data_IF_002942525764
#
_entry.id   IF_002942525764
#
_cell.length_a   1.000
_cell.length_b   1.000
_cell.length_c   1.000
_cell.angle_alpha   90.00
_cell.angle_beta   90.00
_cell.angle_gamma   90.00
#
_symmetry.space_group_name_H-M   'P 1'
#
loop_
_entity.id
_entity.type
_entity.pdbx_description
1 polymer ?
#
# COMPACT_ATOMS: atom_id res chain seq x y z
N UNK A 1 34.10 -14.82 39.60
CA UNK A 1 32.79 -16.33 39.01
C UNK A 1 31.59 -14.86 39.20
N UNK A 2 30.99 -14.48 38.01
CA UNK A 2 29.87 -13.30 38.09
C UNK A 2 28.50 -14.28 38.44
N UNK A 3 28.11 -14.00 39.80
CA UNK A 3 26.80 -14.79 39.78
C UNK A 3 25.73 -14.72 39.40
N UNK A 4 24.91 -16.11 38.69
CA UNK A 4 23.96 -15.82 37.69
C UNK A 4 22.39 -15.64 38.28
N UNK A 5 21.77 -14.48 37.76
CA UNK A 5 20.94 -13.59 38.01
C UNK A 5 19.74 -14.45 37.74
N UNK A 6 18.94 -14.69 39.26
CA UNK A 6 17.40 -15.25 39.46
C UNK A 6 16.28 -14.69 39.26
N UNK A 7 16.18 -13.57 39.24
CA UNK A 7 15.54 -12.57 39.44
C UNK A 7 15.42 -11.25 38.87
N UNK A 8 13.96 -10.77 38.58
CA UNK A 8 13.85 -9.72 37.96
C UNK A 8 12.71 -8.52 38.97
N UNK A 9 13.44 -7.49 40.15
CA UNK A 9 12.20 -7.54 40.58
C UNK A 9 11.83 -6.15 39.99
N UNK A 10 9.95 -5.96 40.11
CA UNK A 10 9.42 -4.52 40.00
C UNK A 10 8.55 -4.25 40.66
N UNK A 11 8.30 -3.40 41.27
CA UNK A 11 7.39 -2.49 42.23
C UNK A 11 6.30 -2.81 41.54
N UNK A 12 5.36 -2.99 42.72
CA UNK A 12 3.71 -3.27 42.86
C UNK A 12 2.85 -2.61 41.73
N UNK A 13 3.12 -1.48 41.75
CA UNK A 13 2.70 -0.18 40.81
C UNK A 13 3.82 -0.18 39.52
N UNK A 14 4.31 -1.30 38.86
CA UNK A 14 5.13 -1.38 37.53
C UNK A 14 4.04 -0.73 36.23
N UNK A 15 4.60 0.14 35.64
CA UNK A 15 4.08 0.80 34.58
C UNK A 15 4.49 0.13 33.11
N UNK A 16 4.08 0.71 31.99
CA UNK A 16 4.78 0.51 30.93
C UNK A 16 6.28 -0.01 30.65
N UNK A 17 6.97 1.44 30.98
CA UNK A 17 8.05 1.59 31.67
C UNK A 17 9.24 0.86 32.15
N UNK A 18 8.15 -0.09 33.26
CA UNK A 18 9.08 -0.83 34.17
C UNK A 18 8.95 -2.56 33.11
N UNK A 19 8.06 -2.78 32.26
CA UNK A 19 7.77 -3.73 31.82
C UNK A 19 8.39 -4.06 30.52
N UNK A 20 8.97 -2.90 30.16
CA UNK A 20 9.99 -3.11 28.99
C UNK A 20 11.07 -2.52 29.16
N UNK A 21 11.39 -2.25 30.23
CA UNK A 21 13.05 -2.29 30.80
C UNK A 21 13.57 -4.00 31.01
N UNK A 22 12.59 -4.41 31.90
CA UNK A 22 12.76 -5.70 32.43
C UNK A 22 12.72 -6.69 30.91
N UNK A 23 12.02 -6.43 29.83
CA UNK A 23 11.90 -7.01 28.49
C UNK A 23 13.34 -7.26 27.89
N UNK A 24 13.66 -6.08 28.04
CA UNK A 24 15.23 -5.54 26.57
C UNK A 24 16.07 -6.39 28.04
N UNK A 25 16.25 -6.29 28.82
CA UNK A 25 17.07 -6.95 30.18
C UNK A 25 16.82 -8.67 29.66
N UNK A 26 15.96 -9.20 29.77
CA UNK A 26 16.01 -10.58 29.51
C UNK A 26 16.40 -10.75 27.79
N UNK A 27 15.97 -9.67 27.29
CA UNK A 27 16.44 -10.29 25.61
C UNK A 27 17.65 -9.58 25.26
N UNK A 28 18.43 -8.69 25.60
CA UNK A 28 19.83 -8.50 25.56
C UNK A 28 20.72 -8.08 26.88
N UNK A 29 20.40 -8.15 27.58
CA UNK A 29 21.00 -8.23 28.80
C UNK A 29 21.99 -9.27 29.43
N UNK A 30 21.56 -10.95 28.62
CA UNK A 30 22.73 -12.00 29.42
C UNK A 30 24.26 -11.64 29.59
N UNK A 31 24.97 -10.99 27.93
CA UNK A 31 26.03 -10.40 28.27
C UNK A 31 26.65 -9.85 29.23
N UNK A 32 25.96 -8.86 30.00
CA UNK A 32 25.98 -8.18 31.03
C UNK A 32 26.01 -8.57 32.19
N UNK A 33 24.44 -9.50 32.51
CA UNK A 33 24.22 -10.11 33.28
C UNK A 33 23.96 -11.52 33.60
N UNK A 34 24.79 -12.65 33.52
CA UNK A 34 24.57 -13.55 32.76
C UNK A 34 23.25 -13.93 34.19
N UNK A 35 22.61 -14.83 33.45
CA UNK A 35 21.77 -15.87 33.22
C UNK A 35 20.08 -14.76 33.82
N UNK A 36 20.17 -13.68 33.48
CA UNK A 36 19.61 -12.53 32.97
C UNK A 36 17.98 -13.04 32.33
N UNK A 37 18.40 -13.71 31.30
CA UNK A 37 17.14 -14.34 30.03
C UNK A 37 16.20 -15.07 30.93
N UNK A 38 16.93 -16.19 31.86
CA UNK A 38 16.00 -17.11 32.32
C UNK A 38 15.29 -16.57 34.08
N UNK A 39 15.75 -15.30 34.02
CA UNK A 39 15.31 -14.65 35.40
C UNK A 39 13.80 -14.49 35.61
N UNK A 40 13.43 -14.96 36.47
CA UNK A 40 11.90 -14.46 37.20
C UNK A 40 11.40 -13.34 37.39
N UNK A 41 10.47 -12.86 36.95
CA UNK A 41 10.03 -11.39 36.80
C UNK A 41 9.13 -11.10 38.15
N UNK A 42 9.54 -10.73 39.76
CA UNK A 42 8.58 -10.78 40.51
C UNK A 42 8.23 -9.59 41.41
N UNK A 43 7.20 -9.31 41.96
CA UNK A 43 6.68 -8.15 42.28
C UNK A 43 7.05 -7.51 43.61
N UNK A 44 7.94 -6.69 43.48
CA UNK A 44 7.57 -6.53 45.40
C UNK A 44 6.90 -5.07 45.32
N UNK A 45 6.72 -5.11 47.04
CA UNK A 45 6.11 -3.87 48.18
C UNK A 45 7.48 -3.16 48.25
N UNK A 46 8.21 -2.42 46.89
CA UNK A 46 9.34 -1.87 47.15
C UNK A 46 8.22 -0.35 47.63
N UNK A 47 8.65 0.49 47.93
CA UNK A 47 8.33 2.02 48.36
C UNK A 47 8.79 3.10 47.69
N UNK A 48 10.35 2.28 46.60
CA UNK A 48 10.56 2.58 45.84
C UNK A 48 10.10 2.67 44.09
N UNK A 49 8.93 3.67 43.42
CA UNK A 49 8.39 3.76 42.55
C UNK A 49 9.50 3.55 40.69
N UNK A 50 10.62 3.70 41.21
CA UNK A 50 11.51 3.52 39.95
C UNK A 50 12.46 2.71 40.36
N UNK A 51 12.42 1.58 40.75
CA UNK A 51 12.95 0.76 41.00
C UNK A 51 12.61 -0.49 39.73
N UNK A 52 13.56 -0.89 39.27
CA UNK A 52 13.41 -1.86 38.36
C UNK A 52 15.45 -2.81 38.56
N UNK A 53 15.05 -3.99 39.30
CA UNK A 53 15.85 -4.70 39.79
C UNK A 53 16.92 -4.11 41.19
N UNK A 54 16.56 -5.63 41.63
CA UNK A 54 18.02 -5.93 42.81
C UNK A 54 18.96 -6.89 42.24
N UNK A 55 19.97 -6.40 41.71
CA UNK A 55 21.18 -7.23 40.95
C UNK A 55 22.03 -6.99 42.20
N UNK A 56 21.99 -6.42 43.32
CA UNK A 56 23.45 -5.60 44.26
C UNK A 56 24.10 -5.26 43.42
N UNK A 57 23.42 -4.40 42.41
CA UNK A 57 24.06 -3.03 41.77
C UNK A 57 22.39 -2.71 40.90
N UNK A 58 21.85 -1.63 41.55
CA UNK A 58 21.22 -1.47 40.97
C UNK A 58 20.92 -0.22 40.12
N UNK A 59 20.18 -0.58 38.95
CA UNK A 59 20.11 0.66 38.31
C UNK A 59 19.12 1.41 38.43
N UNK A 60 19.31 2.19 39.29
CA UNK A 60 18.67 3.66 39.40
C UNK A 60 18.55 4.23 38.52
N UNK A 61 17.71 4.55 37.69
CA UNK A 61 17.70 5.94 36.71
C UNK A 61 18.42 7.02 37.06
N UNK A 62 19.50 7.51 37.02
CA UNK A 62 20.52 8.55 37.43
C UNK A 62 19.06 10.01 37.01
N UNK A 63 19.15 10.67 37.44
CA UNK A 63 18.49 12.44 37.25
C UNK A 63 18.95 12.57 35.42
N UNK A 64 19.50 12.30 34.53
CA UNK A 64 19.87 12.10 33.68
C UNK A 64 18.68 11.33 32.64
N UNK A 65 18.18 10.27 33.38
CA UNK A 65 17.46 9.52 32.45
C UNK A 65 16.03 9.74 32.59
N UNK A 66 15.07 9.61 31.78
CA UNK A 66 13.73 9.96 31.58
C UNK A 66 12.80 8.60 32.28
N UNK A 67 13.47 7.77 32.45
CA UNK A 67 12.68 6.59 32.78
C UNK A 67 13.67 5.12 32.97
N UNK A 68 13.15 4.31 33.52
CA UNK A 68 13.96 3.22 33.80
C UNK A 68 14.24 2.37 32.62
N UNK A 69 13.46 2.46 31.47
CA UNK A 69 13.85 2.07 30.23
C UNK A 69 15.00 2.48 29.61
N UNK A 70 14.87 4.20 29.62
CA UNK A 70 15.82 4.99 29.42
C UNK A 70 17.23 4.41 29.54
N UNK A 71 17.27 4.45 31.02
CA UNK A 71 18.42 3.79 31.80
C UNK A 71 19.20 2.52 31.45
N UNK A 72 18.05 1.81 31.03
CA UNK A 72 18.37 0.41 30.89
C UNK A 72 19.01 0.13 29.56
N UNK A 73 18.25 0.94 28.55
CA UNK A 73 18.10 1.27 27.15
C UNK A 73 19.96 1.66 27.01
N UNK A 74 20.30 2.59 28.14
CA UNK A 74 21.79 3.46 27.67
C UNK A 74 22.48 2.38 28.20
N UNK A 75 22.85 1.75 29.25
CA UNK A 75 23.51 0.71 29.79
C UNK A 75 23.37 -0.77 29.02
N UNK A 76 22.53 -1.26 28.51
CA UNK A 76 22.66 -2.19 27.41
C UNK A 76 23.17 -1.67 25.68
N UNK A 77 23.73 -0.23 26.23
CA UNK A 77 24.14 0.01 24.85
C UNK A 77 22.60 0.01 23.08
N UNK A 78 21.41 -0.15 23.63
CA UNK A 78 20.76 -0.30 23.01
C UNK A 78 19.88 1.05 22.01
N UNK A 79 20.11 2.25 22.48
CA UNK A 79 19.83 3.19 22.22
C UNK A 79 20.06 3.40 20.95
N UNK A 80 20.70 2.49 20.19
CA UNK A 80 21.41 2.96 18.64
C UNK A 80 20.95 1.86 18.07
N UNK A 81 19.74 1.28 18.53
CA UNK A 81 19.36 0.34 17.52
C UNK A 81 18.14 0.34 17.10
N UNK A 82 17.92 0.51 15.68
CA UNK A 82 16.91 0.83 14.81
C UNK A 82 15.45 0.57 14.83
N UNK A 83 15.64 -1.07 15.58
CA UNK A 83 14.81 -1.81 15.78
C UNK A 83 14.02 -1.45 16.53
N UNK A 84 14.67 -0.88 18.30
CA UNK A 84 14.02 -0.07 19.14
C UNK A 84 13.47 1.07 19.21
N UNK A 85 13.93 1.64 18.67
CA UNK A 85 13.89 3.44 18.12
C UNK A 85 12.33 3.67 18.75
N UNK A 86 11.63 3.04 17.90
CA UNK A 86 10.07 2.96 18.09
C UNK A 86 9.70 3.01 19.49
N UNK A 87 10.17 1.58 19.79
CA UNK A 87 9.79 1.17 21.27
C UNK A 87 10.15 2.27 22.43
N UNK A 88 11.19 2.76 22.40
CA UNK A 88 12.04 3.81 23.59
C UNK A 88 11.69 4.92 23.36
N UNK A 89 11.28 5.61 22.25
CA UNK A 89 10.77 7.16 22.41
C UNK A 89 9.11 6.75 22.96
N UNK A 90 8.42 5.54 22.26
CA UNK A 90 7.11 5.49 22.94
C UNK A 90 7.18 5.64 24.62
N UNK A 91 7.77 4.98 25.19
CA UNK A 91 8.27 4.71 26.73
C UNK A 91 8.55 6.33 27.05
N UNK A 92 9.47 6.84 26.72
CA UNK A 92 9.90 8.40 26.78
C UNK A 92 8.41 9.19 26.84
N UNK A 93 7.62 9.17 25.79
CA UNK A 93 6.63 9.78 25.52
C UNK A 93 5.61 9.63 26.50
N UNK A 94 5.53 8.05 27.02
CA UNK A 94 3.95 7.46 27.98
C UNK A 94 4.23 8.14 29.60
N UNK A 95 5.93 8.38 29.59
CA UNK A 95 6.21 8.92 30.80
C UNK A 95 5.71 10.59 31.01
N UNK A 96 5.72 11.09 29.75
CA UNK A 96 5.56 12.15 29.89
C UNK A 96 3.71 12.85 29.82
N UNK A 97 3.48 11.33 29.65
CA UNK A 97 1.64 11.78 29.41
C UNK A 97 1.52 12.68 28.28
N UNK A 98 1.77 12.09 27.46
CA UNK A 98 1.58 12.86 25.87
C UNK A 98 0.55 11.52 25.51
N UNK A 99 -0.46 12.11 25.12
CA UNK A 99 -0.98 11.50 23.89
C UNK A 99 -0.79 11.20 22.92
N UNK A 100 -0.30 9.84 22.50
CA UNK A 100 0.52 9.33 21.03
C UNK A 100 -0.16 8.17 21.14
N UNK A 101 -0.31 7.38 20.02
CA UNK A 101 -0.49 5.84 19.41
C UNK A 101 0.18 5.40 19.96
N UNK A 102 -0.20 4.16 20.84
CA UNK A 102 0.90 3.22 21.72
C UNK A 102 1.63 2.52 20.84
N UNK A 103 2.61 2.59 20.08
CA UNK A 103 3.32 1.39 19.40
C UNK A 103 2.78 0.10 19.60
N UNK A 104 2.39 -1.20 18.73
CA UNK A 104 1.83 -2.21 19.17
C UNK A 104 1.22 -2.36 19.91
N UNK A 105 -0.12 -1.05 20.16
CA UNK A 105 -1.10 -1.22 20.65
C UNK A 105 -1.23 -1.78 22.09
N UNK A 106 0.28 -1.61 22.72
CA UNK A 106 0.16 -1.80 24.12
C UNK A 106 -0.41 -0.69 25.52
N UNK A 107 -0.52 0.38 24.92
CA UNK A 107 -0.82 1.27 25.61
C UNK A 107 -2.49 0.64 26.20
N UNK A 108 -3.18 -0.20 26.09
CA UNK A 108 -4.15 -0.86 26.65
C UNK A 108 -3.96 -2.28 27.00
N UNK A 109 -2.70 -2.88 26.68
CA UNK A 109 -2.44 -4.25 27.30
C UNK A 109 -1.73 -4.23 28.74
N UNK A 110 -0.79 -3.00 28.85
CA UNK A 110 -0.43 -2.74 30.13
C UNK A 110 -0.96 -2.39 31.36
N UNK A 111 -2.02 -1.50 31.55
CA UNK A 111 -2.98 -1.62 32.49
C UNK A 111 -3.76 -3.05 32.54
N UNK A 112 -4.14 -4.18 32.13
CA UNK A 112 -4.72 -5.04 31.95
C UNK A 112 -3.88 -6.25 32.14
N UNK A 113 -2.27 -5.92 32.12
CA UNK A 113 -1.89 -7.09 32.64
C UNK A 113 -1.20 -6.62 34.34
N UNK A 114 -0.56 -5.45 34.46
CA UNK A 114 -0.84 -5.17 35.63
C UNK A 114 -1.84 -5.64 36.53
N UNK A 115 -3.25 -5.53 36.57
CA UNK A 115 -4.24 -6.13 36.93
C UNK A 115 -4.04 -7.72 37.63
N UNK A 116 -3.24 -8.23 36.34
CA UNK A 116 -3.95 -9.76 36.10
C UNK A 116 -2.59 -10.83 36.51
N UNK A 117 -1.55 -10.08 37.33
CA UNK A 117 -0.43 -11.25 37.73
C UNK A 117 0.28 -11.45 37.08
N UNK A 118 1.49 -11.79 37.60
CA UNK A 118 2.71 -12.69 36.85
C UNK A 118 2.55 -13.69 35.92
N UNK A 119 1.74 -14.50 36.35
CA UNK A 119 0.99 -15.55 34.62
C UNK A 119 1.44 -14.95 33.50
N UNK A 120 1.14 -13.38 33.17
CA UNK A 120 0.47 -13.23 32.09
C UNK A 120 1.44 -12.23 31.68
N UNK A 121 2.63 -12.21 32.29
CA UNK A 121 3.95 -10.50 31.66
C UNK A 121 4.94 -11.55 30.31
N UNK A 122 4.58 -13.03 30.66
CA UNK A 122 4.95 -14.15 29.27
C UNK A 122 4.21 -13.57 27.91
N UNK A 123 3.26 -13.35 28.09
CA UNK A 123 1.67 -12.89 27.34
C UNK A 123 2.72 -11.61 26.31
N UNK A 124 2.87 -10.54 27.30
CA UNK A 124 3.46 -9.30 26.68
C UNK A 124 4.85 -9.73 26.38
N UNK A 125 6.14 -9.99 27.29
CA UNK A 125 7.07 -10.57 26.45
C UNK A 125 7.40 -11.39 24.74
N UNK A 126 6.06 -11.99 25.01
CA UNK A 126 5.57 -12.89 23.95
C UNK A 126 5.60 -11.86 22.65
N UNK A 127 4.48 -11.26 22.89
CA UNK A 127 4.07 -9.88 21.74
C UNK A 127 5.00 -8.63 21.70
N UNK A 128 5.92 -8.41 22.71
CA UNK A 128 6.82 -7.30 22.18
C UNK A 128 7.75 -8.28 21.41
N UNK A 129 8.35 -9.51 21.41
CA UNK A 129 9.26 -10.35 20.92
C UNK A 129 8.95 -9.90 19.27
N UNK A 130 7.50 -11.04 19.06
CA UNK A 130 6.98 -10.81 17.42
C UNK A 130 7.05 -9.73 16.60
N UNK A 131 6.58 -8.22 17.41
CA UNK A 131 6.98 -6.92 17.21
C UNK A 131 8.48 -6.43 16.87
N UNK A 132 8.81 -7.33 17.80
CA UNK A 132 10.44 -6.57 17.52
C UNK A 132 11.12 -7.38 16.67
N UNK A 133 10.82 -8.78 16.15
CA UNK A 133 11.34 -9.59 14.73
C UNK A 133 10.78 -8.91 13.30
N UNK A 134 9.20 -7.97 13.93
CA UNK A 134 8.11 -7.77 12.67
C UNK A 134 9.88 -5.99 12.38
N UNK A 135 10.01 -5.43 13.10
CA UNK A 135 10.95 -4.28 13.17
C UNK A 135 12.24 -5.21 12.80
N UNK A 136 12.68 -5.84 13.00
CA UNK A 136 14.17 -6.09 12.56
C UNK A 136 14.34 -6.75 11.24
N UNK A 137 12.87 -7.64 10.78
CA UNK A 137 12.88 -8.14 9.65
C UNK A 137 12.74 -6.72 8.78
N UNK A 138 11.51 -5.30 9.11
CA UNK A 138 11.69 -4.15 8.41
C UNK A 138 13.04 -3.86 8.17
N UNK A 139 14.28 -3.41 9.21
CA UNK A 139 15.72 -2.63 8.93
C UNK A 139 16.46 -3.51 8.63
N UNK A 140 16.71 -4.85 8.57
CA UNK A 140 17.67 -5.54 8.43
C UNK A 140 17.11 -6.56 6.98
N UNK A 141 16.44 -7.50 7.51
CA UNK A 141 16.06 -8.53 6.74
C UNK A 141 15.29 -8.31 4.88
N UNK A 142 14.30 -7.04 5.02
CA UNK A 142 13.60 -6.81 4.03
C UNK A 142 15.08 -5.83 3.09
N UNK A 143 15.61 -4.88 3.40
CA UNK A 143 16.74 -4.26 3.05
C UNK A 143 17.43 -5.57 2.11
N UNK A 144 18.46 -6.55 3.13
CA UNK A 144 18.79 -7.66 2.67
C UNK A 144 18.24 -8.17 0.94
N UNK A 145 16.92 -8.73 1.88
CA UNK A 145 16.44 -9.33 0.45
C UNK A 145 16.31 -8.70 -0.90
N UNK A 146 15.98 -6.90 -0.88
CA UNK A 146 15.41 -6.48 -1.64
C UNK A 146 17.29 -6.21 -2.38
N UNK A 147 18.49 -6.03 -1.74
CA UNK A 147 19.34 -5.94 -2.34
C UNK A 147 19.75 -7.71 -2.86
N UNK A 148 19.37 -8.47 -2.71
CA UNK A 148 19.84 -10.01 -3.23
C UNK A 148 18.93 -9.99 -4.36
N UNK A 149 17.26 -9.38 -4.41
CA UNK A 149 16.87 -9.42 -5.43
C UNK A 149 17.54 -8.86 -6.84
N UNK A 150 17.74 -7.33 -6.67
CA UNK A 150 18.39 -6.24 -7.49
C UNK A 150 19.61 -6.72 -8.25
N UNK A 151 20.55 -8.15 -7.41
CA UNK A 151 22.02 -8.09 -7.82
C UNK A 151 21.81 -9.25 -8.53
N UNK A 152 20.70 -9.89 -9.03
CA UNK A 152 20.82 -11.36 -9.44
C UNK A 152 20.10 -11.04 -11.30
N UNK A 153 20.49 -10.00 -11.70
CA UNK A 153 19.67 -9.67 -13.26
C UNK A 153 18.65 -10.46 -13.50
N UNK A 154 17.97 -10.61 -12.22
CA UNK A 154 16.25 -11.15 -11.98
C UNK A 154 15.15 -10.04 -12.39
N UNK A 155 14.21 -10.08 -13.19
CA UNK A 155 12.93 -9.46 -13.19
C UNK A 155 12.51 -8.25 -11.84
N UNK A 156 13.61 -8.63 -10.89
CA UNK A 156 12.57 -7.45 -9.71
C UNK A 156 14.40 -6.21 -10.11
N UNK A 157 13.24 -4.83 -10.16
CA UNK A 157 13.63 -3.77 -10.69
C UNK A 157 13.03 -2.60 -10.33
N UNK A 158 13.31 -1.68 -10.65
CA UNK A 158 12.99 -0.48 -10.41
C UNK A 158 12.56 0.34 -12.20
N UNK A 159 11.19 0.83 -12.28
CA UNK A 159 10.88 1.59 -13.74
C UNK A 159 10.43 2.52 -13.43
N UNK A 160 10.71 3.90 -14.23
CA UNK A 160 10.15 4.79 -13.92
C UNK A 160 8.87 5.56 -14.81
N UNK A 161 8.15 6.05 -14.68
CA UNK A 161 6.78 6.23 -15.85
C UNK A 161 6.05 7.11 -15.37
N UNK A 162 6.22 8.05 -16.62
CA UNK A 162 5.20 9.22 -16.71
C UNK A 162 4.03 9.18 -16.53
N UNK A 163 3.39 9.54 -15.43
CA UNK A 163 1.87 9.43 -15.49
C UNK A 163 1.24 11.28 -15.42
N UNK A 164 0.95 11.70 -16.53
CA UNK A 164 0.87 13.26 -16.53
C UNK A 164 2.18 13.92 -16.65
N UNK A 165 2.17 15.12 -15.64
CA UNK A 165 3.49 15.64 -15.45
C UNK A 165 4.21 15.26 -14.50
N UNK A 166 3.65 13.95 -13.61
CA UNK A 166 4.71 13.50 -12.61
C UNK A 166 5.41 11.96 -13.04
N UNK A 167 6.88 12.12 -12.43
CA UNK A 167 7.48 10.76 -12.47
C UNK A 167 6.84 10.07 -11.70
N UNK A 168 6.69 8.30 -11.58
CA UNK A 168 5.92 7.38 -10.95
C UNK A 168 6.87 6.48 -10.93
N UNK A 169 7.10 6.02 -9.88
CA UNK A 169 8.58 5.18 -9.85
C UNK A 169 7.80 3.50 -9.30
N UNK A 170 7.63 2.74 -10.19
CA UNK A 170 7.25 1.30 -10.15
C UNK A 170 8.47 0.09 -9.82
N UNK A 171 8.41 -0.44 -8.56
CA UNK A 171 9.21 -1.58 -8.08
C UNK A 171 8.78 -2.73 -8.45
N UNK A 172 9.22 -3.68 -8.99
CA UNK A 172 8.77 -5.00 -9.28
C UNK A 172 10.03 -5.63 -8.24
N UNK A 173 9.53 -6.39 -7.84
CA UNK A 173 9.46 -7.72 -6.53
C UNK A 173 9.20 -9.20 -6.53
N UNK A 174 10.49 -9.76 -6.76
CA UNK A 174 10.06 -11.23 -6.83
C UNK A 174 10.27 -12.18 -5.39
N UNK A 175 8.96 -12.11 -4.39
CA UNK A 175 9.52 -11.99 -2.78
C UNK A 175 8.24 -12.40 -2.43
N UNK A 176 8.39 -13.58 -1.98
CA UNK A 176 7.32 -14.16 -0.68
C UNK A 176 7.83 -13.37 0.75
N UNK A 177 8.68 -12.67 0.96
CA UNK A 177 8.51 -11.84 2.29
C UNK A 177 7.59 -10.73 2.14
N UNK A 178 6.60 -11.24 3.28
CA UNK A 178 5.55 -10.19 3.75
C UNK A 178 6.02 -8.72 4.02
N UNK A 179 5.00 -7.36 3.59
CA UNK A 179 6.10 -6.04 3.84
C UNK A 179 7.24 -5.58 3.22
N UNK A 180 7.52 -6.76 1.84
CA UNK A 180 8.53 -5.89 1.24
C UNK A 180 7.88 -4.63 0.10
N UNK A 181 6.53 -4.87 0.13
CA UNK A 181 6.08 -3.36 -0.47
C UNK A 181 6.26 -2.30 0.59
N UNK A 182 5.72 -2.55 1.24
CA UNK A 182 5.65 -1.31 3.02
C UNK A 182 6.99 -0.73 2.66
N UNK A 183 7.84 -2.21 2.76
CA UNK A 183 10.00 -1.33 2.78
C UNK A 183 9.82 -0.72 1.77
N UNK A 184 9.38 -0.93 0.12
CA UNK A 184 10.16 -0.18 -0.99
C UNK A 184 9.16 1.14 -1.30
N UNK A 185 8.00 1.68 -0.38
CA UNK A 185 7.41 2.85 -0.03
C UNK A 185 8.22 3.81 0.51
N UNK A 186 8.81 3.04 2.02
CA UNK A 186 9.31 3.74 2.87
C UNK A 186 10.76 4.35 2.54
N UNK A 187 11.32 3.24 1.77
CA UNK A 187 12.62 3.82 1.53
C UNK A 187 13.41 4.46 0.51
N UNK A 188 14.10 5.67 0.89
CA UNK A 188 14.36 6.59 0.49
C UNK A 188 15.20 6.49 -0.62
N UNK A 189 15.82 5.36 -0.84
CA UNK A 189 16.16 5.23 -2.46
C UNK A 189 15.95 4.64 -3.39
N UNK A 190 14.40 3.98 -3.08
CA UNK A 190 13.58 3.56 -3.96
C UNK A 190 12.21 4.36 -4.02
N UNK A 191 11.91 4.56 -2.99
CA UNK A 191 10.74 5.77 -3.14
C UNK A 191 9.62 5.33 -4.36
N UNK A 192 9.03 4.08 -3.80
CA UNK A 192 8.12 3.88 -5.19
C UNK A 192 7.06 3.94 -4.93
N UNK A 193 6.16 4.02 -5.43
CA UNK A 193 4.42 4.74 -5.67
C UNK A 193 3.55 3.37 -6.09
N UNK A 194 4.36 2.19 -6.93
CA UNK A 194 3.58 1.20 -7.28
C UNK A 194 4.69 0.04 -6.82
N UNK A 195 4.23 -0.99 -5.99
CA UNK A 195 4.84 -2.14 -6.51
C UNK A 195 3.75 -3.55 -6.43
N UNK A 196 4.54 -3.89 -7.84
CA UNK A 196 4.17 -5.79 -7.98
C UNK A 196 5.12 -6.30 -7.50
N UNK A 197 4.37 -7.48 -6.43
CA UNK A 197 5.11 -7.92 -5.88
C UNK A 197 4.54 -9.61 -6.55
N UNK A 198 5.77 -9.97 -7.01
CA UNK A 198 5.27 -11.69 -7.38
C UNK A 198 5.89 -12.68 -6.52
N UNK A 199 5.02 -13.55 -5.88
CA UNK A 199 5.20 -14.78 -4.30
C UNK A 199 5.93 -15.91 -5.85
N UNK A 200 6.34 -16.52 -3.96
CA UNK A 200 6.89 -17.91 -4.29
C UNK A 200 6.28 -18.82 -5.47
N UNK A 201 4.76 -19.19 -5.00
CA UNK A 201 3.89 -19.59 -6.10
C UNK A 201 3.09 -18.85 -7.19
N UNK A 202 4.11 -18.01 -7.54
CA UNK A 202 3.75 -17.40 -9.16
C UNK A 202 2.41 -16.30 -8.92
N UNK A 203 1.76 -15.86 -8.22
CA UNK A 203 0.86 -15.58 -7.89
C UNK A 203 1.24 -13.63 -7.60
N UNK A 204 0.55 -12.71 -8.35
CA UNK A 204 1.02 -11.38 -7.94
C UNK A 204 0.12 -10.66 -7.46
N UNK A 205 0.57 -9.69 -6.13
CA UNK A 205 -0.26 -8.49 -5.99
C UNK A 205 0.72 -6.98 -6.25
N UNK A 206 -0.44 -6.11 -6.92
CA UNK A 206 -0.15 -4.58 -7.06
C UNK A 206 -0.52 -3.96 -5.72
N UNK A 207 0.45 -3.06 -5.68
CA UNK A 207 0.23 -2.49 -3.89
C UNK A 207 0.74 -0.76 -4.58
N UNK A 208 -0.22 0.17 -3.93
CA UNK A 208 0.45 1.65 -4.32
C UNK A 208 0.32 2.38 -3.28
N UNK A 209 2.04 2.79 -2.96
CA UNK A 209 1.92 4.31 -1.86
C UNK A 209 0.69 4.86 -1.50
N UNK A 210 -0.02 4.99 -0.16
CA UNK A 210 -0.71 5.86 0.15
C UNK A 210 -0.67 7.21 -0.18
N UNK A 211 0.50 7.47 0.16
CA UNK A 211 1.27 8.80 0.01
C UNK A 211 1.25 9.12 -1.49
N UNK A 212 1.14 8.40 -2.26
CA UNK A 212 1.21 8.43 -4.11
C UNK A 212 -0.51 9.02 -4.64
N UNK A 213 -1.16 9.54 -4.97
CA UNK A 213 -2.07 9.40 -5.78
C UNK A 213 -2.46 8.35 -6.92
N UNK A 214 -2.45 7.13 -6.54
CA UNK A 214 -2.15 6.40 -7.69
C UNK A 214 -3.55 5.71 -8.06
N UNK A 215 -4.41 6.33 -9.26
CA UNK A 215 -5.75 5.68 -9.32
C UNK A 215 -5.10 3.83 -10.35
N UNK A 216 -5.48 2.77 -9.65
CA UNK A 216 -5.41 1.36 -10.69
C UNK A 216 -6.68 1.40 -11.57
N UNK A 217 -7.50 2.11 -11.34
CA UNK A 217 -8.78 1.78 -12.53
C UNK A 217 -8.62 1.43 -13.65
N UNK A 218 -7.73 2.23 -14.81
CA UNK A 218 -7.24 2.00 -15.89
C UNK A 218 -6.30 0.45 -15.92
N UNK A 219 -5.65 0.34 -15.08
CA UNK A 219 -4.68 -0.66 -14.75
C UNK A 219 -5.53 -2.38 -14.65
N UNK A 220 -6.15 -2.27 -13.48
CA UNK A 220 -7.29 -3.03 -13.70
C UNK A 220 -8.27 -3.87 -14.40
N UNK A 221 -8.71 -2.80 -15.53
CA UNK A 221 -9.49 -2.75 -16.92
C UNK A 221 -8.56 -3.91 -17.64
N UNK A 222 -7.29 -3.31 -17.63
CA UNK A 222 -6.00 -3.74 -19.10
C UNK A 222 -5.83 -5.31 -18.52
N UNK A 223 -5.55 -5.58 -17.03
CA UNK A 223 -4.99 -6.85 -16.66
C UNK A 223 -6.49 -7.37 -16.59
N UNK A 224 -7.51 -7.23 -16.31
CA UNK A 224 -8.93 -8.27 -16.29
C UNK A 224 -9.22 -8.59 -17.66
N UNK A 225 -8.52 -7.84 -19.16
CA UNK A 225 -9.33 -7.49 -20.29
C UNK A 225 -7.93 -8.57 -20.93
N UNK A 226 -7.23 -8.70 -20.66
CA UNK A 226 -5.91 -9.54 -20.75
C UNK A 226 -5.57 -11.35 -20.14
N UNK A 227 -6.49 -11.11 -19.03
CA UNK A 227 -6.60 -12.36 -18.34
C UNK A 227 -7.92 -12.72 -19.16
N UNK A 228 -8.95 -12.48 -19.44
CA UNK A 228 -10.01 -13.15 -20.44
C UNK A 228 -9.27 -13.36 -21.58
N UNK A 229 -8.77 -12.84 -22.39
CA UNK A 229 -8.03 -13.22 -23.64
C UNK A 229 -7.04 -14.44 -23.40
N UNK A 230 -6.17 -14.17 -22.55
CA UNK A 230 -5.44 -15.84 -21.98
C UNK A 230 -6.70 -16.60 -22.27
N UNK A 231 -7.58 -16.64 -20.96
CA UNK A 231 -8.46 -17.55 -21.36
C UNK A 231 -9.21 -17.82 -21.93
N UNK A 232 -9.28 -16.93 -23.12
CA UNK A 232 -10.21 -17.31 -24.57
C UNK A 232 -12.03 -17.08 -24.32
N UNK A 233 -11.91 -16.45 -22.95
CA UNK A 233 -13.29 -16.36 -22.37
C UNK A 233 -14.18 -14.45 -23.29
N UNK A 234 -15.35 -14.51 -23.62
CA UNK A 234 -15.80 -13.96 -24.37
C UNK A 234 -16.14 -12.56 -23.78
N UNK A 235 -15.73 -11.51 -23.79
CA UNK A 235 -15.89 -10.45 -23.51
C UNK A 235 -16.86 -9.57 -24.15
N UNK A 236 -17.79 -9.08 -23.62
CA UNK A 236 -18.80 -8.27 -24.65
C UNK A 236 -18.54 -6.63 -24.30
N UNK A 237 -18.64 -5.72 -25.11
CA UNK A 237 -18.57 -4.12 -25.32
C UNK A 237 -18.77 -3.67 -24.06
N UNK A 238 -19.93 -4.33 -23.65
CA UNK A 238 -20.65 -3.81 -22.35
C UNK A 238 -20.32 -3.96 -20.78
N UNK A 239 -19.27 -5.57 -21.10
CA UNK A 239 -18.93 -5.90 -19.57
C UNK A 239 -17.60 -5.05 -19.52
N UNK A 240 -17.27 -4.56 -20.79
CA UNK A 240 -15.41 -3.58 -20.00
C UNK A 240 -15.62 -2.72 -19.11
N UNK A 241 -16.72 -2.34 -18.57
CA UNK A 241 -17.24 -1.04 -17.42
C UNK A 241 -16.84 -1.64 -16.37
N UNK A 242 -17.07 -2.74 -16.29
CA UNK A 242 -17.50 -3.30 -14.61
C UNK A 242 -16.15 -3.71 -14.61
N UNK A 243 -14.77 -4.05 -15.57
CA UNK A 243 -13.66 -4.26 -15.13
C UNK A 243 -12.67 -3.41 -14.17
N UNK A 244 -13.09 -2.05 -14.65
CA UNK A 244 -12.86 -1.57 -13.37
C UNK A 244 -13.55 -0.98 -12.00
N UNK A 245 -14.44 -2.03 -11.78
CA UNK A 245 -15.49 -1.88 -10.65
C UNK A 245 -14.49 -2.69 -9.48
N UNK A 246 -14.41 -2.35 -8.29
CA UNK A 246 -14.39 -2.92 -6.71
C UNK A 246 -14.79 -4.33 -6.62
N UNK A 247 -14.07 -5.45 -6.29
CA UNK A 247 -14.41 -6.61 -5.61
C UNK A 247 -13.40 -7.27 -7.02
N UNK A 248 -14.30 -8.54 -7.52
CA UNK A 248 -13.99 -9.35 -8.38
C UNK A 248 -15.05 -9.58 -9.63
N UNK A 249 -14.67 -9.77 -10.97
CA UNK A 249 -15.02 -9.60 -11.70
C UNK A 249 -15.46 -11.01 -12.38
N UNK A 250 -16.82 -10.90 -12.78
CA UNK A 250 -16.53 -12.37 -13.13
C UNK A 250 -16.32 -12.90 -14.31
N UNK A 251 -16.19 -12.42 -15.25
CA UNK A 251 -15.18 -12.82 -16.39
C UNK A 251 -13.86 -12.46 -16.15
N UNK A 252 -13.34 -12.08 -15.16
CA UNK A 252 -11.81 -12.35 -14.74
C UNK A 252 -11.80 -11.99 -12.98
N UNK A 253 -12.39 -13.60 -12.70
CA UNK A 253 -12.01 -13.68 -11.45
C UNK A 253 -11.07 -13.98 -9.98
N UNK A 254 -9.59 -14.01 -10.97
CA UNK A 254 -8.57 -14.19 -10.61
C UNK A 254 -8.47 -13.12 -10.04
N UNK A 255 -8.81 -12.04 -10.31
CA UNK A 255 -7.80 -10.49 -9.55
C UNK A 255 -9.34 -9.32 -8.86
N UNK A 256 -8.62 -9.52 -7.45
CA UNK A 256 -9.77 -8.76 -6.65
C UNK A 256 -9.20 -7.31 -6.94
N UNK A 257 -9.98 -6.24 -6.70
CA UNK A 257 -9.82 -4.80 -6.96
C UNK A 257 -10.36 -4.06 -5.77
N UNK A 258 -9.43 -3.68 -5.32
CA UNK A 258 -9.68 -2.84 -3.43
C UNK A 258 -9.50 -0.91 -4.15
N UNK A 259 -10.59 -0.46 -4.56
CA UNK A 259 -10.59 0.93 -5.02
C UNK A 259 -10.60 1.47 -3.82
N UNK A 260 -10.18 1.10 -2.85
CA UNK A 260 -10.34 2.54 -1.47
C UNK A 260 -8.94 2.67 -1.06
N UNK A 261 -8.33 1.25 -1.22
CA UNK A 261 -6.95 1.07 -0.62
C UNK A 261 -5.96 1.18 -1.99
N UNK A 262 -6.74 1.03 -3.31
CA UNK A 262 -6.25 1.33 -4.23
C UNK A 262 -4.63 -0.05 -4.57
N UNK A 263 -5.03 -1.33 -4.31
CA UNK A 263 -4.70 -2.66 -4.27
C UNK A 263 -5.67 -3.40 -5.29
N UNK A 264 -4.00 -4.25 -5.69
CA UNK A 264 -5.23 -4.75 -6.96
C UNK A 264 -4.84 -6.60 -7.18
N UNK A 265 -5.16 -7.41 -6.28
CA UNK A 265 -5.09 -8.78 -5.48
C UNK A 265 -4.97 -10.21 -6.35
N UNK A 266 -3.96 -10.91 -6.69
CA UNK A 266 -4.35 -12.36 -6.87
C UNK A 266 -3.80 -12.98 -5.83
N UNK A 267 -3.11 -12.60 -5.04
CA UNK A 267 -2.69 -14.02 -3.95
C UNK A 267 -3.28 -13.82 -2.08
N UNK A 268 -3.08 -12.16 -1.85
CA UNK A 268 -3.69 -11.84 -0.34
C UNK A 268 -5.18 -11.42 -0.41
N UNK A 269 -5.72 -11.33 0.47
CA UNK A 269 -6.83 -10.74 1.25
C UNK A 269 -7.89 -11.51 0.68
N UNK A 270 -9.02 -11.12 -0.07
CA UNK A 270 -10.15 -11.81 -0.34
C UNK A 270 -9.50 -12.58 -1.82
N UNK A 271 -8.25 -12.37 -2.41
CA UNK A 271 -7.96 -13.55 -3.68
C UNK A 271 -6.98 -14.47 -3.22
N UNK A 272 -7.12 -14.61 -1.81
CA UNK A 272 -6.18 -16.13 -1.68
C UNK A 272 -7.07 -16.85 -2.16
N UNK A 273 -8.24 -16.93 -2.08
CA UNK A 273 -8.72 -18.74 -3.19
C UNK A 273 -9.18 -18.47 -4.28
N UNK A 274 -9.07 -16.90 -5.12
CA UNK A 274 -9.14 -17.09 -6.43
C UNK A 274 -8.22 -17.86 -7.08
N UNK A 275 -8.64 -18.27 -8.25
CA UNK A 275 -7.76 -18.80 -9.71
C UNK A 275 -6.78 -17.68 -9.61
N UNK A 276 -5.22 -18.38 -10.18
CA UNK A 276 -4.20 -17.89 -10.21
C UNK A 276 -3.92 -17.54 -11.30
N UNK A 277 -3.78 -16.11 -11.82
CA UNK A 277 -3.84 -15.84 -13.17
C UNK A 277 -2.98 -16.38 -13.95
N UNK A 278 -3.49 -16.12 -15.39
CA UNK A 278 -2.63 -16.65 -16.24
C UNK A 278 -1.29 -15.59 -17.20
N UNK A 279 -1.68 -14.27 -15.93
CA UNK A 279 -0.76 -13.17 -16.31
C UNK A 279 1.50 -13.78 -15.69
N UNK A 280 1.78 -13.22 -16.99
CA UNK A 280 3.24 -13.30 -16.18
C UNK A 280 3.58 -11.88 -15.46
N UNK A 281 4.59 -11.91 -14.94
CA UNK A 281 4.71 -10.42 -14.36
C UNK A 281 5.26 -9.29 -15.21
N UNK A 282 5.81 -9.60 -15.99
CA UNK A 282 5.95 -8.61 -17.28
C UNK A 282 4.17 -8.53 -18.25
N UNK A 283 3.82 -9.19 -18.17
CA UNK A 283 2.24 -8.95 -18.63
C UNK A 283 1.79 -7.86 -17.89
N UNK A 284 1.84 -8.02 -16.25
CA UNK A 284 1.39 -7.08 -15.37
C UNK A 284 2.11 -5.95 -15.36
N UNK A 285 3.51 -6.23 -15.19
CA UNK A 285 4.40 -5.08 -15.44
C UNK A 285 3.53 -3.82 -16.78
N UNK A 286 3.36 -4.36 -18.12
CA UNK A 286 3.00 -3.65 -19.12
C UNK A 286 2.01 -3.17 -18.83
N UNK A 287 0.86 -4.01 -18.42
CA UNK A 287 -0.51 -3.32 -17.92
C UNK A 287 -0.31 -2.28 -17.07
N UNK A 288 0.54 -1.78 -16.06
CA UNK A 288 0.79 -0.85 -15.33
C UNK A 288 0.96 0.45 -16.42
N UNK A 289 2.25 0.23 -17.04
CA UNK A 289 2.45 0.74 -17.85
C UNK A 289 1.45 1.15 -18.70
N UNK A 290 0.47 0.46 -18.98
CA UNK A 290 -0.48 0.95 -20.44
C UNK A 290 -1.41 1.43 -19.51
N UNK A 291 -2.15 1.33 -18.33
CA UNK A 291 -3.43 1.98 -17.89
C UNK A 291 -2.59 2.88 -16.84
N UNK A 292 -1.33 3.23 -16.23
CA UNK A 292 -1.21 3.91 -16.06
C UNK A 292 -0.89 5.78 -16.55
N UNK A 293 0.27 5.15 -17.78
CA UNK A 293 0.85 6.59 -18.41
C UNK A 293 -0.15 6.85 -19.29
N UNK A 294 -0.14 8.23 -19.15
CA UNK A 294 -1.19 9.28 -20.47
C UNK A 294 -0.09 9.24 -22.07
N UNK A 295 1.09 8.72 -21.64
CA UNK A 295 1.62 8.78 -23.17
C UNK A 295 2.16 7.19 -23.82
N UNK A 296 1.75 6.12 -23.29
CA UNK A 296 1.47 4.91 -23.87
C UNK A 296 0.62 5.22 -24.60
N UNK A 297 0.66 4.74 -26.05
CA UNK A 297 0.10 4.73 -27.21
C UNK A 297 0.44 3.17 -27.86
N UNK A 298 -0.65 2.38 -28.49
CA UNK A 298 -0.76 1.66 -29.41
C UNK A 298 0.43 2.00 -30.35
N UNK A 299 1.15 0.88 -31.06
CA UNK A 299 2.43 1.44 -31.59
C UNK A 299 1.69 1.56 -33.46
N UNK A 300 0.76 1.29 -33.61
CA UNK A 300 -0.13 2.63 -35.35
C UNK A 300 -1.04 3.25 -34.53
N UNK A 301 -1.06 3.78 -33.32
CA UNK A 301 -2.00 4.92 -32.81
C UNK A 301 -1.88 6.32 -33.41
N UNK A 302 -2.79 7.13 -34.47
CA UNK A 302 -2.54 7.92 -35.34
C UNK A 302 -1.91 8.89 -34.39
N UNK A 303 -1.30 10.02 -34.49
CA UNK A 303 -1.00 11.38 -33.79
C UNK A 303 -2.44 12.36 -33.94
N UNK A 304 -2.99 12.27 -34.79
CA UNK A 304 -4.37 12.75 -34.73
C UNK A 304 -5.67 11.89 -35.61
N UNK A 305 -6.87 11.13 -34.87
CA UNK A 305 -7.94 10.30 -34.83
C UNK A 305 -7.72 9.69 -34.08
N UNK A 306 -8.75 8.89 -34.29
CA UNK A 306 -9.02 7.41 -33.54
C UNK A 306 -9.10 6.03 -34.93
N UNK A 307 -8.69 5.42 -34.87
CA UNK A 307 -8.99 3.90 -35.96
C UNK A 307 -9.62 3.17 -34.90
N UNK A 308 -10.25 3.28 -33.61
CA UNK A 308 -11.83 2.59 -33.40
C UNK A 308 -10.93 0.61 -33.46
N UNK A 309 -11.59 -0.06 -33.52
CA UNK A 309 -11.53 -1.67 -33.19
C UNK A 309 -10.12 -1.97 -33.97
N UNK A 310 -9.79 -1.32 -34.79
CA UNK A 310 -8.75 -1.78 -35.31
C UNK A 310 -7.55 -1.35 -34.22
N UNK A 311 -7.43 -0.58 -33.38
CA UNK A 311 -6.74 -0.24 -32.33
C UNK A 311 -6.64 -1.73 -31.31
N UNK A 312 -5.46 -2.62 -30.73
CA UNK A 312 -5.60 -3.24 -29.82
C UNK A 312 -5.98 -2.87 -28.20
N UNK A 313 -5.59 -1.45 -28.00
CA UNK A 313 -5.25 -0.48 -27.30
C UNK A 313 -7.54 -0.05 -27.38
N UNK A 314 -7.42 0.08 -28.22
CA UNK A 314 -9.31 0.27 -28.00
C UNK A 314 -10.34 -0.33 -27.24
N UNK A 315 -9.67 -1.81 -26.86
CA UNK A 315 -10.84 -2.73 -26.38
C UNK A 315 -10.58 -2.57 -24.39
N UNK A 316 -9.22 -1.89 -24.43
CA UNK A 316 -9.07 -1.62 -22.81
C UNK A 316 -10.52 -0.17 -22.36
N UNK A 317 -10.76 0.60 -23.14
CA UNK A 317 -11.46 1.37 -23.36
C UNK A 317 -10.92 2.40 -22.60
N UNK A 318 -9.72 2.83 -22.57
CA UNK A 318 -8.64 4.13 -21.86
C UNK A 318 -9.42 5.32 -21.77
N UNK A 319 -9.36 6.04 -20.63
CA UNK A 319 -9.81 7.52 -20.59
C UNK A 319 -8.99 8.06 -21.93
N UNK A 320 -7.89 8.36 -22.14
CA UNK A 320 -7.46 8.73 -22.75
C UNK A 320 -7.53 8.66 -24.61
N UNK A 321 -7.67 7.06 -24.58
CA UNK A 321 -8.21 6.93 -26.15
C UNK A 321 -9.71 7.58 -26.08
N UNK A 322 -10.13 7.11 -25.25
CA UNK A 322 -11.88 7.76 -25.71
C UNK A 322 -11.50 9.43 -26.13
N UNK A 323 -11.14 9.98 -25.10
CA UNK A 323 -11.09 11.57 -25.56
C UNK A 323 -10.19 11.91 -26.58
N UNK A 324 -9.22 11.43 -27.08
CA UNK A 324 -8.71 11.56 -29.05
C UNK A 324 -9.85 11.18 -29.78
N UNK A 325 -10.81 9.71 -29.84
CA UNK A 325 -11.99 9.47 -30.31
C UNK A 325 -12.91 10.78 -30.08
N UNK A 326 -13.16 11.51 -28.92
CA UNK A 326 -14.25 12.35 -28.96
C UNK A 326 -14.29 14.00 -29.83
N UNK A 327 -12.59 14.11 -29.79
CA UNK A 327 -12.17 15.55 -30.54
C UNK A 327 -12.36 15.24 -32.10
N UNK A 328 -11.87 14.17 -32.30
CA UNK A 328 -12.36 13.72 -33.99
C UNK A 328 -13.37 13.39 -34.59
N UNK A 329 -14.98 13.51 -33.50
CA UNK A 329 -16.18 13.11 -33.83
C UNK A 329 -16.81 14.71 -33.76
N UNK A 330 -16.24 15.03 -33.05
CA UNK A 330 -16.29 16.96 -32.64
C UNK A 330 -15.49 17.82 -33.85
N UNK A 331 -14.60 17.55 -34.32
CA UNK A 331 -14.34 18.26 -35.57
C UNK A 331 -15.67 17.97 -36.64
N UNK A 332 -15.53 16.55 -37.12
CA UNK A 332 -16.05 16.35 -38.13
C UNK A 332 -17.15 16.33 -37.63
N UNK A 333 -18.02 16.50 -36.70
CA UNK A 333 -19.47 16.99 -37.02
C UNK A 333 -19.76 18.42 -36.75
N UNK A 334 -18.67 19.88 -36.31
CA UNK A 334 -18.44 20.96 -36.76
C UNK A 334 -18.59 21.10 -38.00
N UNK A 335 -17.41 20.47 -38.67
CA UNK A 335 -17.32 20.49 -40.26
C UNK A 335 -18.98 20.59 -40.69
N UNK A 336 -19.43 19.17 -40.50
CA UNK A 336 -20.77 18.82 -41.31
C UNK A 336 -21.55 20.05 -40.85
N UNK A 337 -21.43 20.65 -40.06
CA UNK A 337 -22.41 21.48 -39.29
C UNK A 337 -22.51 22.86 -39.94
N UNK A 338 -21.06 23.04 -40.21
CA UNK A 338 -20.43 24.21 -41.24
C UNK A 338 -20.76 24.27 -42.81
N UNK A 339 -20.82 22.74 -42.99
CA UNK A 339 -21.01 22.37 -44.59
C UNK A 339 -22.42 23.35 -45.08
N UNK A 340 -23.64 22.26 -44.02
CA UNK A 340 -24.84 22.57 -43.62
C UNK A 340 -25.55 24.20 -44.02
N UNK A 341 -25.19 24.94 -43.46
CA UNK A 341 -24.60 26.26 -42.80
C UNK A 341 -24.84 26.99 -44.14
N UNK A 342 -23.35 26.95 -44.50
CA UNK A 342 -22.95 26.96 -46.13
C UNK A 342 -23.76 26.07 -47.18
N UNK A 343 -24.44 25.68 -47.10
CA UNK A 343 -25.15 25.15 -48.24
C UNK A 343 -26.86 25.58 -47.91
N UNK A 344 -27.55 25.67 -46.80
CA UNK A 344 -28.66 26.25 -46.40
C UNK A 344 -29.01 27.73 -47.20
N UNK A 345 -27.93 28.43 -47.43
CA UNK A 345 -28.31 29.66 -47.96
C UNK A 345 -29.04 30.57 -49.48
N UNK A 346 -28.70 29.57 -50.12
CA UNK A 346 -29.69 29.66 -51.51
C UNK A 346 -31.21 29.61 -52.00
N UNK A 347 -32.17 29.32 -51.58
CA UNK A 347 -33.62 29.41 -52.39
C UNK A 347 -34.47 29.42 -51.20
N UNK A 348 -34.75 30.19 -50.46
CA UNK A 348 -36.29 30.43 -49.56
C UNK A 348 -36.79 32.01 -49.85
N UNK A 349 -36.61 32.45 -50.91
CA UNK A 349 -36.67 33.60 -51.03
C UNK A 349 -37.32 34.02 -52.52
N UNK A 350 -38.55 33.08 -52.67
CA UNK A 350 -39.61 33.14 -53.68
C UNK A 350 -40.71 32.33 -54.04
N UNK A 351 -41.40 32.09 -52.92
CA UNK A 351 -42.78 31.69 -53.35
C UNK A 351 -43.62 31.60 -51.97
N UNK A 352 -44.21 33.19 -51.57
CA UNK A 352 -45.11 33.41 -50.29
C UNK A 352 -46.02 34.55 -51.73
N UNK A 353 -45.85 35.28 -52.27
CA UNK A 353 -46.60 36.12 -53.01
C UNK A 353 -47.72 35.35 -53.52
N UNK A 354 -47.74 34.14 -54.42
CA UNK A 354 -48.60 33.88 -54.76
C UNK A 354 -49.63 33.37 -54.09
N UNK A 355 -49.95 32.21 -53.05
CA UNK A 355 -50.83 32.00 -52.85
C UNK A 355 -52.29 32.65 -51.42
N UNK A 356 -51.98 34.04 -51.21
CA UNK A 356 -52.88 35.00 -50.94
C UNK A 356 -53.98 35.77 -51.62
N UNK A 357 -54.29 35.26 -52.69
CA UNK A 357 -55.04 36.18 -54.21
C UNK A 357 -56.25 34.69 -54.09
N UNK A 358 -56.06 33.62 -53.81
CA UNK A 358 -57.62 32.97 -54.56
C UNK A 358 -58.42 32.67 -53.02
N UNK A 359 -58.11 32.92 -52.11
CA UNK A 359 -58.78 32.82 -50.82
C UNK A 359 -60.47 33.84 -50.67
N UNK A 360 -60.01 34.75 -51.36
CA UNK A 360 -61.39 35.99 -51.49
C UNK A 360 -62.42 36.00 -52.63
N UNK A 361 -62.49 34.64 -53.05
CA UNK A 361 -63.36 34.81 -53.89
C UNK A 361 -64.73 33.30 -53.55
N UNK A 362 -64.38 32.71 -52.59
CA UNK A 362 -65.43 31.43 -52.14
C UNK A 362 -66.28 31.96 -51.08
N UNK A 363 -66.80 33.36 -51.30
CA UNK A 363 -67.91 33.46 -49.74
C UNK A 363 -68.85 34.19 -50.80
N UNK A 364 -69.55 34.34 -51.46
CA UNK A 364 -70.94 35.23 -52.28
C UNK A 364 -71.55 33.81 -52.95
N UNK A 365 -72.93 33.34 -52.79
CA UNK A 365 -73.21 31.71 -53.67
C UNK A 365 -74.14 31.00 -52.97
#
# INVERSE_FOLDING_TARGET
MSQSIQQILLPSSATADHLIAAFLLKEYGAKQYPGIEQAEVVFTISSDPNTVLDLGNFIEPDHEFEGVTDAVAHKLTLSRLPELQMLLKWTSQYLKRKQQPSPFDLGGLVPIVAQAGEGQLELIFGVLRLQLEQQRRLYYGLPEEWVKLTKNDGPSDLYDLTVGDKNVVVAVAQSAELGIADYLFQNKKTSADVVIQQFSNGRIDIHTNPASPIDLAEVAKVIRLEEARVHGRDYTMTLRIFFAHEGFAEDSPEWWYDKSQQKFLNNSGPAAKAPQSGLSVQDVLSAVYVGLSSDVWAKDCPPAGCIGNSCYFYDYGLARCRAREIAVVGDTFEEKFKEKLKGGGKNRGRDRSQNRRQQTQNKQG
#
